data_IF_149019154804
#
_entry.id   IF_149019154804
#
_cell.length_a   1.000
_cell.length_b   1.000
_cell.length_c   1.000
_cell.angle_alpha   90.00
_cell.angle_beta   90.00
_cell.angle_gamma   90.00
#
_symmetry.space_group_name_H-M   'P 1'
#
loop_
_entity.id
_entity.type
_entity.pdbx_description
1 polymer ?
#
# COMPACT_ATOMS: atom_id res chain seq x y z
N UNK A 1 25.40 -31.33 21.70
CA UNK A 1 24.30 -30.14 22.02
C UNK A 1 24.11 -29.59 20.59
N UNK A 2 22.44 -29.95 20.23
CA UNK A 2 22.09 -28.99 19.11
C UNK A 2 21.36 -28.01 19.31
N UNK A 3 22.27 -26.84 18.61
CA UNK A 3 21.56 -25.20 18.97
C UNK A 3 19.90 -25.26 18.34
N UNK A 4 19.19 -25.54 18.33
CA UNK A 4 18.07 -25.61 17.21
C UNK A 4 17.44 -24.02 17.43
N UNK A 5 17.65 -23.26 16.26
CA UNK A 5 17.67 -22.19 15.80
C UNK A 5 16.12 -21.86 15.68
N UNK A 6 15.02 -21.33 16.73
CA UNK A 6 14.09 -20.75 16.73
C UNK A 6 13.93 -19.80 15.63
N UNK A 7 13.64 -20.11 14.75
CA UNK A 7 13.50 -19.22 13.72
C UNK A 7 11.92 -18.50 14.52
N UNK A 8 12.37 -16.82 14.60
CA UNK A 8 10.94 -16.49 15.43
C UNK A 8 10.39 -16.56 14.55
N UNK A 9 9.20 -16.97 14.56
CA UNK A 9 7.84 -16.90 13.84
C UNK A 9 7.52 -15.31 13.69
N UNK A 10 7.80 -14.20 12.67
CA UNK A 10 7.07 -13.15 13.02
C UNK A 10 5.75 -13.26 12.98
N UNK A 11 5.42 -12.15 13.62
CA UNK A 11 4.02 -12.18 14.28
C UNK A 11 3.05 -11.99 13.08
N UNK A 12 1.73 -12.45 12.78
CA UNK A 12 1.06 -12.36 11.93
C UNK A 12 -0.05 -11.09 12.64
N UNK A 13 0.81 -10.31 11.51
CA UNK A 13 -0.52 -8.83 11.66
C UNK A 13 -1.68 -9.18 11.00
N UNK A 14 -2.54 -9.00 11.60
CA UNK A 14 -4.22 -8.72 10.75
C UNK A 14 -4.70 -7.76 11.25
N UNK A 15 -5.33 -7.53 9.96
CA UNK A 15 -5.97 -5.82 9.80
C UNK A 15 -7.43 -6.10 9.78
N UNK A 16 -8.09 -5.90 11.10
CA UNK A 16 -9.86 -6.34 10.59
C UNK A 16 -10.38 -5.05 10.10
N UNK A 17 -10.77 -5.56 8.50
CA UNK A 17 -11.18 -4.78 7.78
C UNK A 17 -12.78 -5.49 7.72
N UNK A 18 -14.05 -4.53 7.26
CA UNK A 18 -15.37 -5.36 7.10
C UNK A 18 -16.01 -5.06 5.41
N UNK A 19 -15.09 -4.17 5.07
CA UNK A 19 -15.47 -3.84 3.46
C UNK A 19 -14.67 -4.17 2.37
N UNK A 20 -13.69 -3.94 2.52
CA UNK A 20 -12.24 -3.57 1.92
C UNK A 20 -11.10 -2.97 2.32
N UNK A 21 -9.78 -4.11 2.13
CA UNK A 21 -8.74 -3.40 2.59
C UNK A 21 -7.71 -2.19 1.58
N UNK A 22 -8.20 -0.86 2.22
CA UNK A 22 -7.73 0.18 0.90
C UNK A 22 -6.30 0.29 1.72
N UNK A 23 -5.30 0.03 0.43
CA UNK A 23 -3.86 0.69 0.79
C UNK A 23 -3.67 1.64 -0.39
N UNK A 24 -3.64 2.67 0.40
CA UNK A 24 -3.40 3.92 -0.65
C UNK A 24 -1.51 4.65 -0.31
N UNK A 25 -1.37 5.00 -1.37
CA UNK A 25 0.22 5.16 -1.32
C UNK A 25 0.18 6.56 -2.14
N UNK A 26 1.03 7.56 -1.38
CA UNK A 26 1.53 9.01 -2.01
C UNK A 26 2.93 8.09 -2.67
N UNK A 27 3.13 8.96 -3.99
CA UNK A 27 3.94 8.17 -4.85
C UNK A 27 4.83 9.89 -5.14
N UNK A 28 6.10 9.56 -5.56
CA UNK A 28 6.72 10.36 -6.20
C UNK A 28 6.02 11.12 -7.44
N UNK A 29 6.52 12.44 -7.65
CA UNK A 29 6.29 12.83 -9.10
C UNK A 29 6.69 12.42 -10.13
N UNK A 30 5.52 11.84 -10.74
CA UNK A 30 6.52 11.51 -12.18
C UNK A 30 6.88 12.36 -13.46
N UNK A 31 8.62 11.98 -13.80
CA UNK A 31 9.15 12.79 -14.73
C UNK A 31 8.01 13.00 -16.21
N UNK A 32 8.52 14.02 -16.85
CA UNK A 32 7.85 13.69 -17.91
C UNK A 32 8.64 13.09 -18.88
N UNK A 33 7.53 11.87 -19.51
CA UNK A 33 7.88 11.26 -20.44
C UNK A 33 8.30 9.40 -19.87
N UNK A 34 7.81 9.87 -18.69
CA UNK A 34 8.48 8.54 -17.85
C UNK A 34 6.87 7.38 -18.28
N UNK A 35 7.12 6.19 -17.91
CA UNK A 35 6.01 5.51 -17.45
C UNK A 35 4.98 5.85 -16.69
N UNK A 36 3.74 5.87 -17.07
CA UNK A 36 2.50 6.41 -15.83
C UNK A 36 2.90 4.87 -14.47
N UNK A 37 2.60 5.42 -13.22
CA UNK A 37 2.60 4.94 -12.20
C UNK A 37 2.02 3.35 -12.25
N UNK A 38 0.65 3.55 -12.65
CA UNK A 38 -0.43 2.34 -12.78
C UNK A 38 0.53 1.11 -13.81
N UNK A 39 1.08 1.93 -14.89
CA UNK A 39 1.54 0.83 -15.71
C UNK A 39 2.53 0.15 -15.19
N UNK A 40 3.73 0.63 -14.56
CA UNK A 40 4.91 0.14 -13.43
C UNK A 40 4.31 -0.65 -12.54
N UNK A 41 3.31 -0.43 -12.15
CA UNK A 41 2.89 -1.45 -11.14
C UNK A 41 1.99 -2.81 -11.57
N UNK A 42 1.25 -2.82 -12.57
CA UNK A 42 0.56 -3.43 -13.65
C UNK A 42 1.50 -4.27 -14.34
N UNK A 43 2.91 -4.27 -14.46
CA UNK A 43 3.80 -5.19 -15.00
C UNK A 43 5.05 -5.73 -13.84
N UNK A 44 4.65 -4.89 -12.56
CA UNK A 44 5.41 -5.61 -11.38
C UNK A 44 4.02 -6.66 -10.67
N UNK A 45 2.98 -6.63 -11.05
CA UNK A 45 2.29 -7.62 -10.60
C UNK A 45 2.19 -8.64 -10.86
N UNK A 46 2.92 -8.94 -12.56
CA UNK A 46 2.43 -10.08 -13.35
C UNK A 46 3.60 -11.43 -12.53
N UNK A 47 4.04 -10.87 -11.66
CA UNK A 47 5.46 -11.76 -10.59
C UNK A 47 4.28 -12.97 -9.62
N UNK A 48 2.53 -11.76 -9.92
CA UNK A 48 1.37 -12.64 -8.69
C UNK A 48 0.21 -13.18 -9.33
N UNK A 49 0.49 -13.88 -10.37
CA UNK A 49 -0.17 -14.74 -11.02
C UNK A 49 -1.56 -13.57 -11.34
N UNK A 50 -1.76 -12.33 -11.53
CA UNK A 50 -2.67 -11.28 -11.51
C UNK A 50 -3.16 -10.88 -12.91
N UNK A 51 -4.26 -11.33 -12.88
CA UNK A 51 -4.96 -11.01 -14.35
C UNK A 51 -5.77 -10.08 -14.73
N UNK A 52 -5.71 -8.80 -16.12
CA UNK A 52 -6.18 -7.91 -16.22
C UNK A 52 -7.72 -8.37 -16.50
N UNK A 53 -8.98 -7.45 -15.90
CA UNK A 53 -10.32 -7.72 -15.77
C UNK A 53 -10.47 -6.69 -16.73
N UNK A 54 -11.31 -7.06 -17.87
CA UNK A 54 -11.98 -5.59 -18.70
C UNK A 54 -10.65 -5.09 -19.19
N UNK A 55 -10.91 -3.29 -19.19
CA UNK A 55 -10.49 -2.74 -20.06
C UNK A 55 -9.76 -1.32 -19.51
N UNK A 56 -8.81 -0.90 -19.34
CA UNK A 56 -8.10 -0.01 -18.60
C UNK A 56 -8.54 1.00 -18.51
N UNK A 57 -9.28 1.95 -17.54
CA UNK A 57 -10.04 3.52 -17.64
C UNK A 57 -9.68 4.63 -17.11
N UNK A 58 -9.49 5.31 -18.21
CA UNK A 58 -8.67 6.44 -18.07
C UNK A 58 -9.55 7.79 -18.47
N UNK A 59 -9.72 8.62 -17.67
CA UNK A 59 -9.77 9.90 -17.42
C UNK A 59 -9.04 11.20 -17.62
N UNK A 60 -9.32 12.07 -18.00
CA UNK A 60 -8.25 13.28 -18.37
C UNK A 60 -8.20 14.07 -19.53
N UNK A 61 -7.81 15.20 -19.78
CA UNK A 61 -8.40 16.43 -20.39
C UNK A 61 -7.53 16.17 -22.33
N UNK A 62 -7.33 14.75 -22.56
CA UNK A 62 -6.69 14.02 -23.70
C UNK A 62 -5.32 14.56 -24.08
N UNK A 63 -4.54 15.17 -23.04
CA UNK A 63 -3.30 15.83 -23.57
C UNK A 63 -2.41 15.46 -22.32
N UNK A 64 -1.18 14.66 -22.50
CA UNK A 64 -0.36 14.30 -21.30
C UNK A 64 -0.95 13.03 -20.22
N UNK A 65 -0.29 13.07 -18.81
CA UNK A 65 -0.99 11.86 -18.13
C UNK A 65 -2.60 12.43 -17.67
N UNK A 66 -3.12 11.13 -17.51
CA UNK A 66 -4.75 10.68 -17.19
C UNK A 66 -5.07 11.84 -16.31
N UNK A 67 -5.99 12.11 -15.54
CA UNK A 67 -5.89 12.76 -14.37
C UNK A 67 -6.10 11.43 -13.11
N UNK A 68 -6.82 10.43 -14.36
CA UNK A 68 -7.79 9.24 -13.26
C UNK A 68 -7.20 8.14 -14.04
N UNK A 69 -6.47 7.18 -13.67
CA UNK A 69 -6.44 6.15 -14.36
C UNK A 69 -6.38 4.77 -13.40
N UNK A 70 -7.46 3.56 -14.17
CA UNK A 70 -7.61 2.81 -13.31
C UNK A 70 -7.97 1.24 -13.82
N UNK A 71 -7.90 0.11 -13.04
CA UNK A 71 -7.63 -1.29 -13.58
C UNK A 71 -8.12 -2.06 -12.49
N UNK A 72 -9.41 -3.27 -12.86
CA UNK A 72 -10.01 -4.01 -12.35
C UNK A 72 -8.90 -4.94 -12.44
N UNK A 73 -8.66 -6.19 -11.31
CA UNK A 73 -7.54 -7.13 -11.60
C UNK A 73 -8.31 -8.73 -10.72
N UNK A 74 -7.68 -9.43 -11.30
CA UNK A 74 -7.87 -10.75 -10.50
C UNK A 74 -6.40 -11.71 -10.24
N UNK A 75 -6.48 -11.91 -8.91
CA UNK A 75 -5.65 -12.37 -8.30
C UNK A 75 -5.69 -13.94 -7.68
N UNK A 76 -5.93 -14.91 -8.38
CA UNK A 76 -6.47 -16.28 -7.85
C UNK A 76 -8.16 -16.19 -8.28
N UNK A 77 -8.63 -16.05 -7.25
CA UNK A 77 -9.98 -16.22 -6.82
C UNK A 77 -10.52 -14.67 -6.42
N UNK A 78 -9.64 -13.53 -6.06
CA UNK A 78 -9.75 -12.48 -5.47
C UNK A 78 -9.91 -11.68 -6.43
N UNK A 79 -10.63 -10.38 -6.30
CA UNK A 79 -10.96 -9.07 -7.14
C UNK A 79 -10.19 -8.48 -6.32
N UNK A 80 -9.45 -7.52 -7.11
CA UNK A 80 -8.43 -6.56 -6.78
C UNK A 80 -8.64 -4.95 -7.90
N UNK A 81 -8.68 -3.96 -7.22
CA UNK A 81 -9.30 -2.83 -7.88
C UNK A 81 -8.06 -1.67 -7.58
N UNK A 82 -7.07 -0.84 -8.56
CA UNK A 82 -5.91 -0.12 -8.50
C UNK A 82 -6.79 0.63 -9.01
N UNK A 83 -6.76 2.08 -8.61
CA UNK A 83 -6.69 3.37 -9.09
C UNK A 83 -5.48 4.51 -8.52
N UNK A 84 -4.49 5.15 -9.74
CA UNK A 84 -3.84 5.82 -9.44
C UNK A 84 -4.64 7.69 -10.31
N UNK A 85 -4.70 8.45 -9.24
CA UNK A 85 -5.23 9.59 -9.54
C UNK A 85 -3.75 10.60 -9.21
N UNK A 86 -4.12 11.91 -10.31
CA UNK A 86 -2.47 12.63 -10.65
C UNK A 86 -3.39 13.73 -10.63
N UNK A 87 -2.64 14.41 -9.50
CA UNK A 87 -3.04 16.30 -9.08
C UNK A 87 -2.03 17.20 -9.64
N UNK A 88 -2.71 18.32 -10.38
CA UNK A 88 -2.38 19.57 -10.78
C UNK A 88 -0.85 20.03 -10.40
N UNK A 89 -1.07 19.78 -8.35
CA UNK A 89 0.47 20.24 -7.73
C UNK A 89 1.14 19.36 -7.50
N UNK A 90 1.40 17.71 -8.52
CA UNK A 90 2.35 17.13 -8.34
C UNK A 90 1.94 16.01 -7.33
N UNK A 91 0.91 15.63 -6.74
CA UNK A 91 0.52 14.65 -5.95
C UNK A 91 -0.06 13.42 -6.54
N UNK A 92 0.74 12.36 -6.63
CA UNK A 92 0.80 11.37 -7.59
C UNK A 92 -0.28 10.23 -6.52
N UNK A 93 -1.34 10.38 -6.10
CA UNK A 93 -1.92 8.89 -4.84
C UNK A 93 -2.23 7.70 -6.14
N UNK A 94 -1.98 6.41 -5.50
CA UNK A 94 -2.61 5.25 -6.07
C UNK A 94 -2.93 4.54 -5.09
N UNK A 95 -4.38 4.01 -4.96
CA UNK A 95 -5.09 3.26 -4.25
C UNK A 95 -5.12 2.00 -4.80
N UNK A 96 -4.90 0.75 -3.94
CA UNK A 96 -4.91 -0.74 -3.84
C UNK A 96 -6.18 -1.69 -3.13
N UNK A 97 -7.50 -1.33 -3.61
CA UNK A 97 -8.57 -2.09 -2.93
C UNK A 97 -8.16 -3.41 -2.80
N UNK A 98 -8.33 -4.26 -1.78
CA UNK A 98 -7.75 -5.61 -1.25
C UNK A 98 -9.69 -6.05 -0.80
N UNK A 99 -9.85 -7.46 -1.36
CA UNK A 99 -10.75 -7.65 -0.55
C UNK A 99 -10.91 -7.50 1.33
N UNK A 100 -11.65 -7.73 1.72
CA UNK A 100 -11.19 -7.95 3.64
C UNK A 100 -10.48 -8.87 4.01
N UNK A 101 -9.64 -7.92 4.53
CA UNK A 101 -8.30 -9.19 5.31
C UNK A 101 -9.12 -9.92 6.07
N UNK A 102 -9.73 -10.34 6.21
CA UNK A 102 -10.48 -11.73 7.30
C UNK A 102 -10.69 -12.79 6.15
N UNK A 103 -11.14 -12.40 4.82
CA UNK A 103 -11.62 -12.90 3.84
C UNK A 103 -9.88 -13.42 3.26
N UNK A 104 -9.47 -12.38 2.79
CA UNK A 104 -7.53 -12.69 2.39
C UNK A 104 -7.06 -13.75 3.12
N UNK A 105 -7.33 -13.44 4.46
CA UNK A 105 -6.55 -14.26 5.32
C UNK A 105 -6.96 -16.01 5.85
N UNK A 106 -7.62 -16.19 5.47
CA UNK A 106 -8.86 -17.18 5.35
C UNK A 106 -8.27 -18.21 4.21
N UNK A 107 -7.76 -17.18 2.89
CA UNK A 107 -7.47 -18.10 1.85
C UNK A 107 -5.87 -17.71 1.13
N UNK A 108 -5.65 -17.21 1.78
CA UNK A 108 -3.68 -16.77 1.05
C UNK A 108 -2.85 -15.94 2.30
N UNK A 109 -2.07 -17.16 2.26
CA UNK A 109 -0.60 -16.56 3.61
C UNK A 109 -0.70 -15.20 3.45
N UNK A 110 -0.61 -14.85 4.73
CA UNK A 110 -0.69 -13.32 4.97
C UNK A 110 0.65 -13.15 4.44
N UNK A 111 1.84 -13.67 4.74
CA UNK A 111 3.26 -13.26 3.74
C UNK A 111 3.13 -12.43 2.30
N UNK A 112 2.08 -13.63 1.47
CA UNK A 112 1.80 -13.62 0.17
C UNK A 112 1.26 -12.05 0.05
N UNK A 113 -0.20 -11.37 0.93
CA UNK A 113 -0.78 -10.51 0.69
C UNK A 113 0.53 -9.31 0.97
N UNK A 114 1.43 -9.65 2.00
CA UNK A 114 2.14 -8.44 2.02
C UNK A 114 3.31 -8.52 1.30
N UNK A 115 3.27 -9.37 0.68
CA UNK A 115 4.49 -8.96 -0.83
C UNK A 115 4.28 -8.58 -1.80
N UNK A 116 2.31 -8.81 -2.22
CA UNK A 116 1.92 -8.21 -2.73
C UNK A 116 2.06 -6.61 -3.02
N UNK A 117 1.34 -6.20 -1.44
CA UNK A 117 1.70 -4.84 -1.22
C UNK A 117 2.83 -4.39 -1.57
N UNK A 118 4.05 -4.69 -1.03
CA UNK A 118 5.38 -3.99 -1.26
C UNK A 118 5.45 -4.20 -2.41
N UNK A 119 5.41 -4.93 -3.61
CA UNK A 119 5.77 -5.12 -4.94
C UNK A 119 4.59 -4.03 -5.48
N UNK A 120 3.51 -3.29 -4.84
CA UNK A 120 2.96 -2.64 -5.62
C UNK A 120 3.54 -1.04 -5.38
N UNK A 121 3.77 -0.82 -3.66
CA UNK A 121 4.34 0.26 -3.17
C UNK A 121 6.03 0.40 -3.98
N UNK A 122 6.89 -0.42 -3.90
CA UNK A 122 8.04 -0.41 -4.71
C UNK A 122 7.83 -0.04 -6.33
N UNK A 123 6.93 -0.73 -7.39
CA UNK A 123 6.84 -0.39 -8.20
C UNK A 123 5.81 1.16 -8.52
N UNK A 124 5.39 1.48 -7.51
CA UNK A 124 4.85 2.96 -7.84
C UNK A 124 5.75 3.89 -7.46
N UNK A 125 6.89 3.47 -6.90
CA UNK A 125 8.12 4.30 -6.12
C UNK A 125 6.92 5.66 -4.78
N UNK A 126 6.67 4.37 -4.01
CA UNK A 126 5.91 5.17 -3.00
C UNK A 126 6.51 5.78 -1.88
N UNK A 127 6.48 7.10 -1.55
CA UNK A 127 6.91 7.38 -0.29
C UNK A 127 6.27 7.31 1.42
N UNK A 128 5.00 7.12 0.86
CA UNK A 128 4.63 6.63 2.57
C UNK A 128 3.07 6.37 1.86
N UNK A 129 2.30 5.97 2.66
CA UNK A 129 0.58 5.58 2.66
C UNK A 129 0.26 5.11 3.79
N UNK A 130 -1.32 5.04 3.80
CA UNK A 130 -2.23 4.71 4.91
C UNK A 130 -2.95 3.41 4.25
N UNK A 131 -3.28 2.12 5.19
CA UNK A 131 -3.82 0.98 4.81
C UNK A 131 -5.28 1.45 6.06
N UNK A 132 -7.20 1.26 5.29
CA UNK A 132 -8.29 1.96 6.07
C UNK A 132 -8.85 0.90 5.34
N UNK A 133 -10.53 1.54 5.91
CA UNK A 133 -11.44 0.31 5.79
C UNK A 133 -12.24 1.79 5.68
N UNK A 134 -12.45 2.33 4.13
CA UNK A 134 -13.11 3.39 3.87
C UNK A 134 -12.54 5.12 4.12
N UNK A 135 -11.50 4.70 5.08
CA UNK A 135 -11.14 6.32 5.48
C UNK A 135 -10.06 6.97 4.36
N UNK A 136 -10.30 8.11 4.39
CA UNK A 136 -9.55 9.29 2.77
C UNK A 136 -7.94 8.94 3.24
N UNK A 137 -7.14 8.80 1.98
CA UNK A 137 -5.97 8.58 2.39
C UNK A 137 -5.00 9.66 2.92
N UNK A 138 -4.14 9.86 3.69
CA UNK A 138 -2.97 10.90 4.54
C UNK A 138 -2.57 11.49 2.96
N UNK A 139 -2.34 12.26 3.45
CA UNK A 139 -2.01 13.31 1.92
C UNK A 139 -0.87 13.93 2.77
N UNK A 140 0.17 13.38 3.88
CA UNK A 140 1.17 13.99 4.26
C UNK A 140 1.79 13.11 5.54
N UNK A 141 3.08 13.28 5.90
CA UNK A 141 3.52 12.40 7.00
C UNK A 141 3.09 13.47 8.03
N UNK A 142 3.40 12.38 9.29
CA UNK A 142 2.87 13.15 10.45
C UNK A 142 4.45 14.00 10.99
N UNK A 143 4.15 15.02 11.33
CA UNK A 143 5.17 15.55 11.76
C UNK A 143 5.21 15.88 13.23
N UNK A 144 6.01 14.72 14.19
CA UNK A 144 6.07 14.14 15.11
C UNK A 144 4.70 12.86 15.95
N UNK A 145 5.25 12.77 17.10
CA UNK A 145 4.49 11.69 17.86
C UNK A 145 3.05 12.14 18.26
N UNK A 146 2.74 13.30 18.45
CA UNK A 146 1.11 13.79 18.38
C UNK A 146 0.27 13.80 16.93
N UNK A 147 1.29 13.97 16.32
CA UNK A 147 0.51 13.71 14.55
C UNK A 147 0.25 12.22 13.78
N UNK A 148 1.36 11.28 14.45
CA UNK A 148 1.57 10.30 14.15
C UNK A 148 0.18 9.31 15.13
N UNK A 149 0.19 9.58 16.70
CA UNK A 149 -1.25 8.85 17.36
C UNK A 149 -2.34 9.35 16.51
N UNK A 150 -2.75 10.66 15.97
CA UNK A 150 -3.77 11.46 15.07
C UNK A 150 -4.38 10.40 14.30
N UNK A 151 -3.11 10.16 13.34
CA UNK A 151 -3.46 9.52 11.89
C UNK A 151 -3.69 7.97 12.28
N UNK A 152 -2.92 7.20 13.51
CA UNK A 152 -3.16 5.80 13.42
C UNK A 152 -4.21 5.41 14.06
N UNK A 153 -4.92 6.79 14.96
CA UNK A 153 -6.54 6.33 15.10
C UNK A 153 -7.74 6.24 13.89
N UNK A 154 -7.40 7.12 12.91
CA UNK A 154 -8.05 6.85 11.79
C UNK A 154 -7.58 5.61 10.79
N UNK A 155 -6.44 5.31 10.58
CA UNK A 155 -6.53 4.14 10.12
C UNK A 155 -5.78 2.86 10.85
N UNK A 156 -6.24 1.50 9.80
CA UNK A 156 -5.44 0.56 10.50
C UNK A 156 -3.96 0.29 10.81
N UNK A 157 -3.37 0.67 9.92
CA UNK A 157 -2.29 1.14 9.41
C UNK A 157 -1.30 1.87 9.16
N UNK A 158 -0.25 2.89 8.81
CA UNK A 158 0.67 3.57 8.54
C UNK A 158 1.53 2.74 7.53
N UNK A 159 1.84 2.91 6.70
CA UNK A 159 2.86 2.84 5.83
C UNK A 159 4.22 4.14 5.34
N UNK A 160 4.99 4.02 6.72
CA UNK A 160 5.67 5.15 7.17
C UNK A 160 7.20 4.73 6.33
N UNK A 161 8.20 5.89 6.06
CA UNK A 161 9.66 5.56 5.29
C UNK A 161 10.33 4.85 7.34
N UNK A 162 11.08 4.45 7.05
CA UNK A 162 12.41 4.10 8.49
C UNK A 162 12.92 5.27 8.94
N UNK A 163 13.15 6.35 8.46
CA UNK A 163 13.35 7.62 9.48
C UNK A 163 12.58 8.11 10.40
N UNK A 164 11.10 7.81 10.54
CA UNK A 164 9.93 7.91 11.31
C UNK A 164 10.32 7.36 12.77
N UNK A 165 11.08 5.96 12.88
CA UNK A 165 11.14 5.46 13.53
C UNK A 165 10.95 5.90 15.36
N UNK A 166 11.88 6.95 15.81
CA UNK A 166 11.72 7.96 16.77
C UNK A 166 10.52 8.09 17.56
N UNK A 167 9.76 8.75 16.27
CA UNK A 167 8.15 9.40 16.33
C UNK A 167 7.22 8.24 16.80
N UNK A 168 7.60 7.02 16.37
CA UNK A 168 6.39 5.99 16.78
C UNK A 168 6.99 5.17 17.69
N UNK A 169 8.26 5.47 18.33
CA UNK A 169 8.61 5.24 19.73
C UNK A 169 7.74 6.10 20.95
N UNK A 170 8.23 7.36 20.15
CA UNK A 170 7.36 7.91 21.57
C UNK A 170 5.83 8.59 21.44
N UNK A 171 5.12 7.91 20.27
CA UNK A 171 3.70 7.59 20.28
C UNK A 171 3.35 6.25 20.39
N UNK A 172 3.58 5.61 20.86
CA UNK A 172 3.94 4.14 21.60
C UNK A 172 2.81 3.71 20.75
N UNK A 173 3.31 3.66 19.72
CA UNK A 173 2.95 2.86 18.17
C UNK A 173 4.02 1.88 18.05
N UNK A 174 3.63 1.00 17.32
CA UNK A 174 4.41 -0.34 17.15
C UNK A 174 4.66 -0.48 15.70
N UNK A 175 6.25 -0.79 15.50
CA UNK A 175 6.84 -1.24 13.77
C UNK A 175 6.61 -3.04 13.83
N UNK A 176 5.22 -3.30 13.22
CA UNK A 176 4.77 -4.49 13.04
C UNK A 176 5.75 -5.27 11.91
N UNK A 177 6.11 -4.86 10.46
CA UNK A 177 7.23 -5.29 9.77
C UNK A 177 7.61 -4.59 8.73
N UNK A 178 8.75 -4.11 8.49
CA UNK A 178 8.96 -4.23 7.15
C UNK A 178 9.16 -4.54 6.03
N UNK A 179 8.41 -3.56 4.72
CA UNK A 179 8.22 -3.84 2.99
C UNK A 179 9.73 -3.71 2.54
N UNK A 180 10.77 -5.49 2.37
CA UNK A 180 11.91 -4.95 2.46
C UNK A 180 12.42 -4.38 0.55
N UNK A 181 11.10 -4.25 -0.04
CA UNK A 181 11.08 -3.71 -1.58
C UNK A 181 11.05 -2.66 -1.51
N UNK A 182 10.12 -2.29 -1.27
CA UNK A 182 9.95 -0.69 -1.59
C UNK A 182 10.42 0.24 0.12
N UNK A 183 11.07 -0.32 1.26
CA UNK A 183 11.45 0.22 2.22
C UNK A 183 10.79 0.73 3.29
N UNK A 184 9.59 0.35 3.03
CA UNK A 184 8.32 0.77 4.23
C UNK A 184 8.26 0.36 5.32
N UNK A 185 7.95 1.18 6.34
CA UNK A 185 7.83 0.43 7.29
C UNK A 185 5.81 0.24 7.76
N UNK A 186 5.67 -0.50 8.18
CA UNK A 186 4.14 -0.81 8.53
C UNK A 186 3.86 -0.75 10.22
N UNK A 187 3.00 0.70 10.31
CA UNK A 187 2.97 0.90 11.64
C UNK A 187 1.55 0.80 12.02
N UNK A 188 1.78 0.44 13.25
CA UNK A 188 0.32 0.37 14.20
C UNK A 188 0.03 0.79 15.29
N UNK A 189 -0.87 1.37 16.04
CA UNK A 189 -1.32 2.32 16.78
C UNK A 189 -1.42 0.95 18.20
#
# INVERSE_FOLDING_TARGET
MSARTRAKRRPRLELPSAGVTAVSFLLRRVDEGGPWPLTRVLTSLAAFDVERLGVARALGDRHGIPLVHSQELRWGRHQVFLEARHGPDGIDELSCELPPWDDLAGTVDGDVVWDFVDAVAMAADAQFGSIGDGEPAETALPTGAAALSAQLRRHLALLLPEWISDDVAEAGATIARTLDGSGLLVVTG
#
